data_IF_793390880997
#
_entry.id   IF_793390880997
#
_cell.length_a   1.000
_cell.length_b   1.000
_cell.length_c   1.000
_cell.angle_alpha   90.00
_cell.angle_beta   90.00
_cell.angle_gamma   90.00
#
_symmetry.space_group_name_H-M   'P 1'
#
loop_
_entity.id
_entity.type
_entity.pdbx_description
1 polymer ?
#
# COMPACT_ATOMS: atom_id res chain seq x y z
N UNK A 1 67.56 7.91 14.77
CA UNK A 1 66.66 7.42 13.51
C UNK A 1 65.65 6.93 13.39
N UNK A 2 64.41 7.73 13.32
CA UNK A 2 63.37 7.25 13.53
C UNK A 2 62.22 7.30 12.21
N UNK A 3 62.27 6.32 11.87
CA UNK A 3 61.37 5.59 10.76
C UNK A 3 60.20 6.45 11.15
N UNK A 4 59.19 7.26 10.51
CA UNK A 4 57.83 7.36 10.27
C UNK A 4 57.08 6.81 9.16
N UNK A 5 56.27 6.08 9.91
CA UNK A 5 55.32 5.34 9.22
C UNK A 5 54.46 5.96 8.87
N UNK A 6 53.98 6.67 7.60
CA UNK A 6 52.60 7.01 7.07
C UNK A 6 52.02 6.11 6.80
N UNK A 7 50.93 6.00 7.67
CA UNK A 7 49.39 5.05 7.49
C UNK A 7 48.64 6.28 6.33
N UNK A 8 48.54 5.22 5.30
CA UNK A 8 47.62 5.59 4.35
C UNK A 8 45.78 5.63 5.07
N UNK A 9 45.13 6.62 5.50
CA UNK A 9 43.83 5.75 5.48
C UNK A 9 43.04 6.04 4.11
N UNK A 10 42.73 4.85 3.54
CA UNK A 10 41.97 4.73 2.25
C UNK A 10 40.41 5.21 2.83
N UNK A 11 40.09 6.46 2.67
CA UNK A 11 38.43 6.59 2.63
C UNK A 11 37.96 6.23 1.56
N UNK A 12 37.33 5.08 1.56
CA UNK A 12 36.44 4.95 0.72
C UNK A 12 35.00 5.27 0.60
N UNK A 13 34.97 5.86 0.04
CA UNK A 13 33.61 6.82 -0.33
C UNK A 13 33.07 5.80 -1.01
N UNK A 14 32.09 5.31 -0.52
CA UNK A 14 30.71 4.42 -0.36
C UNK A 14 29.31 5.62 -1.33
N UNK A 15 29.79 5.84 -2.64
CA UNK A 15 28.83 6.19 -3.61
C UNK A 15 27.79 5.34 -3.73
N UNK A 16 26.88 5.53 -2.99
CA UNK A 16 25.44 4.55 -2.91
C UNK A 16 24.77 5.15 -4.39
N UNK A 17 24.30 4.32 -4.80
CA UNK A 17 23.68 4.41 -6.76
C UNK A 17 22.47 5.25 -6.30
N UNK A 18 22.55 6.53 -6.32
CA UNK A 18 21.56 7.31 -6.28
C UNK A 18 20.78 7.74 -7.48
N UNK A 19 21.56 6.99 -8.99
CA UNK A 19 20.85 7.24 -9.93
C UNK A 19 19.60 5.84 -10.37
N UNK A 20 19.73 4.64 -9.19
CA UNK A 20 18.65 3.22 -9.74
C UNK A 20 17.17 4.50 -9.35
N UNK A 21 17.13 4.86 -7.74
CA UNK A 21 15.78 5.79 -7.66
C UNK A 21 15.43 6.68 -8.63
N UNK A 22 16.26 7.63 -9.13
CA UNK A 22 15.41 8.19 -9.81
C UNK A 22 15.30 7.78 -11.55
N UNK A 23 15.89 6.76 -11.75
CA UNK A 23 15.77 6.16 -13.30
C UNK A 23 14.16 5.42 -12.99
N UNK A 24 13.60 4.76 -11.71
CA UNK A 24 12.39 4.12 -11.38
C UNK A 24 11.59 4.97 -11.47
N UNK A 25 11.00 6.28 -10.33
CA UNK A 25 10.22 6.81 -10.75
C UNK A 25 10.30 7.69 -12.01
N UNK A 26 11.19 8.05 -12.82
CA UNK A 26 11.14 8.54 -14.05
C UNK A 26 10.56 7.50 -15.01
N UNK A 27 10.45 6.45 -15.05
CA UNK A 27 10.23 5.22 -15.70
C UNK A 27 8.57 4.92 -15.36
N UNK A 28 8.03 5.16 -14.25
CA UNK A 28 7.07 5.16 -13.45
C UNK A 28 5.89 6.16 -14.43
N UNK A 29 6.51 7.31 -13.77
CA UNK A 29 5.73 8.83 -14.07
C UNK A 29 5.85 8.90 -15.87
N UNK A 30 6.66 8.39 -16.93
CA UNK A 30 6.43 7.98 -17.93
C UNK A 30 5.29 7.49 -18.68
N UNK A 31 5.19 5.58 -17.95
CA UNK A 31 4.56 5.30 -17.81
C UNK A 31 2.98 5.54 -17.57
N UNK A 32 2.48 6.05 -16.55
CA UNK A 32 1.67 7.02 -16.34
C UNK A 32 1.03 7.82 -16.66
N UNK A 33 1.94 9.17 -17.50
CA UNK A 33 1.24 10.00 -18.74
C UNK A 33 1.48 8.80 -20.09
N UNK A 34 1.75 8.20 -20.12
CA UNK A 34 1.51 6.80 -21.36
C UNK A 34 -0.27 6.80 -21.58
N UNK A 35 -0.46 5.84 -20.16
CA UNK A 35 -1.74 5.16 -20.09
C UNK A 35 -2.90 6.25 -20.11
N UNK A 36 -2.74 7.48 -19.21
CA UNK A 36 -3.65 9.02 -19.40
C UNK A 36 -3.73 9.26 -20.94
N UNK A 37 -2.34 8.97 -21.87
CA UNK A 37 -2.74 9.61 -22.87
C UNK A 37 -3.39 8.45 -23.81
N UNK A 38 -3.17 7.36 -23.56
CA UNK A 38 -3.79 6.25 -24.43
C UNK A 38 -5.28 6.21 -23.75
N UNK A 39 -5.70 6.49 -22.81
CA UNK A 39 -7.21 6.89 -22.62
C UNK A 39 -7.80 7.89 -23.26
N UNK A 40 -7.13 9.03 -23.63
CA UNK A 40 -7.58 10.52 -24.11
C UNK A 40 -7.67 10.06 -25.55
N UNK A 41 -6.74 9.24 -26.03
CA UNK A 41 -6.81 8.44 -27.52
C UNK A 41 -7.80 7.42 -27.90
N UNK A 42 -8.93 7.18 -26.36
CA UNK A 42 -9.84 5.91 -26.76
C UNK A 42 -8.96 4.86 -26.83
N UNK A 43 -7.95 4.48 -26.64
CA UNK A 43 -7.07 3.33 -26.87
C UNK A 43 -6.83 2.11 -25.32
N UNK A 44 -8.29 2.06 -25.21
CA UNK A 44 -8.53 1.68 -23.90
C UNK A 44 -8.33 0.29 -23.29
N UNK A 45 -7.62 -0.83 -24.33
CA UNK A 45 -6.72 -2.25 -23.64
C UNK A 45 -5.48 -1.73 -23.47
N UNK A 46 -4.65 -0.63 -24.39
CA UNK A 46 -3.43 -0.16 -23.76
C UNK A 46 -3.13 0.36 -22.35
N UNK A 47 -4.24 1.16 -22.30
CA UNK A 47 -4.36 2.30 -21.20
C UNK A 47 -4.82 1.29 -20.21
N UNK A 48 -5.53 -0.03 -20.39
CA UNK A 48 -5.48 -0.69 -18.75
C UNK A 48 -4.20 -2.02 -19.03
N UNK A 49 -3.65 -1.95 -19.72
CA UNK A 49 -2.49 -2.62 -19.31
C UNK A 49 -1.82 -1.86 -18.75
N UNK A 50 -1.37 -0.56 -19.18
CA UNK A 50 -0.18 0.29 -18.46
C UNK A 50 -0.71 0.26 -17.05
N UNK A 51 -2.07 0.81 -16.74
CA UNK A 51 -2.17 0.88 -15.40
C UNK A 51 -2.13 -0.35 -14.70
N UNK A 52 -2.93 -1.89 -15.16
CA UNK A 52 -2.39 -2.53 -14.75
C UNK A 52 -1.17 -3.21 -13.87
N UNK A 53 0.12 -2.50 -15.27
CA UNK A 53 1.34 -2.70 -14.42
C UNK A 53 1.52 -1.97 -13.27
N UNK A 54 1.39 -0.77 -13.25
CA UNK A 54 1.52 0.23 -12.10
C UNK A 54 0.65 -0.14 -11.37
N UNK A 55 -0.90 -0.65 -11.00
CA UNK A 55 -1.48 -0.72 -10.13
C UNK A 55 -0.57 -1.99 -9.49
N UNK A 56 -0.25 -3.05 -10.21
CA UNK A 56 0.86 -4.23 -9.10
C UNK A 56 2.02 -4.16 -8.36
N UNK A 57 2.41 -3.01 -9.25
CA UNK A 57 3.48 -2.00 -8.30
C UNK A 57 2.98 -0.72 -7.26
N UNK A 58 1.98 -1.52 -6.68
CA UNK A 58 1.08 -0.43 -5.55
C UNK A 58 0.96 1.00 -5.96
N UNK A 59 0.96 1.21 -7.32
CA UNK A 59 0.90 3.13 -7.65
C UNK A 59 -0.57 3.29 -7.40
N UNK A 60 -0.77 4.00 -6.19
CA UNK A 60 -2.46 4.43 -5.87
C UNK A 60 -3.15 4.89 -7.40
N UNK A 61 -2.78 6.18 -8.04
CA UNK A 61 -3.52 6.89 -8.58
C UNK A 61 -3.43 5.73 -9.93
N UNK A 62 -2.68 4.76 -9.95
CA UNK A 62 -3.31 3.95 -11.56
C UNK A 62 -3.58 2.98 -10.79
N UNK A 63 -3.61 2.78 -9.71
CA UNK A 63 -4.94 1.62 -9.45
C UNK A 63 -6.03 2.24 -9.14
N UNK A 64 -6.59 3.77 -9.25
CA UNK A 64 -8.03 3.96 -9.25
C UNK A 64 -8.44 4.13 -10.77
N UNK A 65 -7.58 4.59 -11.51
CA UNK A 65 -7.90 4.79 -12.95
C UNK A 65 -8.49 3.45 -13.66
N UNK A 66 -7.32 2.32 -12.99
CA UNK A 66 -8.08 0.85 -14.12
C UNK A 66 -9.25 0.64 -13.26
N UNK A 67 -9.34 0.72 -11.73
CA UNK A 67 -10.74 0.29 -11.63
C UNK A 67 -11.82 1.72 -12.09
N UNK A 68 -11.57 2.30 -12.32
CA UNK A 68 -12.52 3.56 -13.09
C UNK A 68 -12.44 2.51 -14.94
N UNK A 69 -11.90 2.02 -15.52
CA UNK A 69 -11.79 1.45 -16.67
C UNK A 69 -12.39 0.36 -16.69
N UNK A 70 -12.43 -0.84 -15.22
CA UNK A 70 -12.65 -2.18 -15.21
C UNK A 70 -14.13 -2.31 -15.16
N UNK A 71 -14.68 -1.19 -14.34
CA UNK A 71 -16.32 -0.37 -13.97
C UNK A 71 -17.02 -0.34 -15.11
N UNK A 72 -15.90 0.55 -15.94
CA UNK A 72 -16.80 1.28 -17.17
C UNK A 72 -17.01 -0.20 -18.40
N UNK A 73 -16.05 -1.28 -18.25
CA UNK A 73 -15.75 -2.25 -19.21
C UNK A 73 -14.95 -1.54 -20.56
N UNK A 74 -14.06 -0.81 -20.35
CA UNK A 74 -13.38 0.10 -21.05
C UNK A 74 -12.04 -1.05 -21.35
N UNK A 75 -11.86 -1.28 -22.56
CA UNK A 75 -10.37 -1.86 -22.61
C UNK A 75 -10.16 -3.47 -22.47
N UNK A 76 -11.79 -3.25 -21.21
CA UNK A 76 -11.34 -5.12 -21.16
C UNK A 76 -13.41 -5.57 -20.94
N UNK A 77 -13.85 -6.05 -20.64
CA UNK A 77 -15.24 -6.78 -20.62
C UNK A 77 -15.72 -6.57 -18.88
N UNK A 78 -16.26 -5.68 -18.68
CA UNK A 78 -16.86 -5.04 -16.89
C UNK A 78 -16.51 -6.29 -16.22
N UNK A 79 -15.81 -5.53 -14.50
CA UNK A 79 -15.82 -6.31 -13.60
C UNK A 79 -15.64 -5.51 -12.50
N UNK A 80 -16.74 -5.72 -11.93
CA UNK A 80 -17.15 -5.04 -10.50
C UNK A 80 -16.11 -5.15 -9.32
N UNK A 81 -16.10 -6.51 -9.35
CA UNK A 81 -15.19 -7.50 -8.53
C UNK A 81 -13.83 -7.15 -8.41
N UNK A 82 -13.07 -7.21 -9.34
CA UNK A 82 -12.12 -6.12 -9.86
C UNK A 82 -11.77 -4.45 -9.61
N UNK A 83 -12.92 -4.17 -10.21
CA UNK A 83 -12.86 -2.91 -10.16
C UNK A 83 -12.89 -2.75 -8.51
N UNK A 84 -13.40 -2.90 -7.76
CA UNK A 84 -13.67 -2.68 -6.08
C UNK A 84 -12.26 -3.42 -5.66
N UNK A 85 -11.74 -4.28 -5.61
CA UNK A 85 -10.39 -4.66 -5.63
C UNK A 85 -9.34 -3.32 -5.43
N UNK A 86 -9.43 -2.47 -6.59
CA UNK A 86 -8.25 -1.61 -7.06
C UNK A 86 -8.72 -0.35 -6.51
N UNK A 87 -10.11 -0.15 -6.54
CA UNK A 87 -10.88 1.22 -5.89
C UNK A 87 -10.25 0.87 -4.48
N UNK A 88 -10.75 0.17 -3.40
CA UNK A 88 -10.10 0.00 -2.32
C UNK A 88 -8.35 -0.19 -1.70
N UNK A 89 -7.78 -1.02 -2.79
CA UNK A 89 -6.38 -0.39 -2.73
C UNK A 89 -5.75 0.92 -3.19
N UNK A 90 -6.27 1.51 -3.74
CA UNK A 90 -6.31 3.25 -4.05
C UNK A 90 -6.71 3.67 -2.99
N UNK A 91 -7.76 3.92 -2.24
CA UNK A 91 -8.44 4.36 -1.26
C UNK A 91 -7.14 4.37 0.12
N UNK A 92 -6.75 3.12 0.29
CA UNK A 92 -5.97 2.73 0.86
C UNK A 92 -4.83 3.38 0.73
N UNK A 93 -4.07 3.53 -0.17
CA UNK A 93 -3.27 4.60 -0.76
C UNK A 93 -3.24 5.90 -0.53
N UNK A 94 -4.92 6.45 -0.46
CA UNK A 94 -4.72 7.81 -0.26
C UNK A 94 -5.90 8.98 -1.33
N UNK A 95 -5.86 7.85 -1.95
CA UNK A 95 -7.16 8.67 -3.34
C UNK A 95 -8.24 8.32 -3.00
N UNK A 96 -8.76 9.99 -2.47
CA UNK A 96 -9.92 10.26 -1.86
C UNK A 96 -10.61 9.74 -2.96
N UNK A 97 -11.19 10.01 -3.86
CA UNK A 97 -12.05 9.93 -4.96
C UNK A 97 -12.53 8.43 -4.87
N UNK A 98 -11.04 7.60 -4.73
CA UNK A 98 -11.41 5.86 -4.67
C UNK A 98 -12.71 5.40 -3.91
N UNK A 99 -13.05 6.06 -2.74
CA UNK A 99 -13.56 6.02 -1.67
C UNK A 99 -15.44 5.85 -2.27
N UNK A 100 -15.52 7.11 -2.69
CA UNK A 100 -16.75 6.98 -3.55
C UNK A 100 -17.26 6.28 -4.47
N UNK A 101 -16.22 5.80 -5.56
CA UNK A 101 -16.14 4.63 -6.04
C UNK A 101 -16.60 2.94 -5.86
N UNK A 102 -15.60 2.83 -4.49
CA UNK A 102 -16.20 1.60 -3.85
C UNK A 102 -17.38 1.71 -3.11
N UNK A 103 -18.01 2.53 -2.76
CA UNK A 103 -19.14 2.74 -2.36
C UNK A 103 -19.80 2.77 -3.34
N UNK A 104 -19.91 2.95 -4.32
CA UNK A 104 -21.04 2.65 -5.52
C UNK A 104 -20.89 1.03 -6.09
N UNK A 105 -19.49 0.17 -5.93
CA UNK A 105 -19.34 -0.71 -6.90
C UNK A 105 -19.35 -2.18 -5.46
N UNK A 106 -19.39 -1.67 -4.20
CA UNK A 106 -19.99 -2.43 -3.13
C UNK A 106 -21.54 -2.67 -3.45
N UNK A 107 -22.64 -1.65 -3.83
CA UNK A 107 -23.60 -1.70 -3.85
C UNK A 107 -24.26 -2.88 -4.85
N UNK A 108 -23.23 -2.93 -5.93
CA UNK A 108 -23.12 -3.76 -7.39
C UNK A 108 -23.21 -5.52 -6.74
N UNK A 109 -22.47 -5.20 -5.61
CA UNK A 109 -22.23 -7.18 -5.54
C UNK A 109 -22.77 -8.03 -4.34
N UNK A 110 -22.48 -8.82 -4.59
CA UNK A 110 -23.50 -9.76 -3.18
C UNK A 110 -21.94 -9.87 -2.45
N UNK A 111 -22.81 -10.14 -1.10
CA UNK A 111 -21.65 -10.01 -0.04
C UNK A 111 -20.57 -11.16 0.04
N UNK A 112 -20.77 -12.58 -0.92
CA UNK A 112 -19.54 -13.54 -0.69
C UNK A 112 -19.01 -12.31 -1.81
N UNK A 113 -18.94 -11.92 -2.58
CA UNK A 113 -17.90 -11.48 -3.73
C UNK A 113 -16.76 -10.18 -3.08
N UNK A 114 -17.68 -9.26 -2.00
CA UNK A 114 -17.24 -8.35 -1.29
C UNK A 114 -16.22 -8.96 0.14
N UNK A 115 -16.59 -10.29 0.62
CA UNK A 115 -16.21 -11.05 1.42
C UNK A 115 -14.56 -11.82 0.66
N UNK A 116 -14.84 -12.49 -0.24
CA UNK A 116 -13.73 -12.95 -1.50
C UNK A 116 -12.54 -11.66 -1.56
N UNK A 117 -13.33 -10.74 -1.91
CA UNK A 117 -12.09 -9.14 -2.30
C UNK A 117 -11.71 -8.57 -0.61
N UNK A 118 -12.34 -8.61 0.03
CA UNK A 118 -11.40 -8.29 1.44
C UNK A 118 -10.45 -8.78 1.57
N UNK A 119 -10.67 -10.78 1.48
CA UNK A 119 -9.58 -11.86 1.70
C UNK A 119 -8.65 -11.61 1.20
N UNK A 120 -8.72 -11.24 -0.34
CA UNK A 120 -7.45 -11.02 -1.19
C UNK A 120 -6.59 -9.55 -1.53
N UNK A 121 -7.69 -8.75 -0.65
CA UNK A 121 -7.06 -7.41 -0.38
C UNK A 121 -6.25 -7.91 1.17
N UNK A 122 -6.43 -8.79 2.46
CA UNK A 122 -5.50 -9.01 3.08
C UNK A 122 -4.18 -9.57 2.77
N UNK A 123 -4.50 -10.54 2.06
CA UNK A 123 -3.64 -11.33 1.88
C UNK A 123 -2.29 -10.49 0.61
N UNK A 124 -2.83 -9.46 0.04
CA UNK A 124 -2.33 -8.83 -0.85
C UNK A 124 -1.23 -7.46 -0.10
N UNK A 125 -1.58 -7.41 0.50
CA UNK A 125 -1.15 -5.85 2.01
C UNK A 125 0.14 -6.98 2.54
N UNK A 126 -0.10 -7.84 2.71
CA UNK A 126 0.51 -8.58 3.79
C UNK A 126 1.95 -9.18 3.28
N UNK A 127 1.17 -10.00 1.96
CA UNK A 127 2.33 -9.86 0.67
C UNK A 127 3.62 -9.01 0.55
N UNK A 128 3.09 -7.64 0.40
CA UNK A 128 3.44 -6.69 0.42
C UNK A 128 4.77 -6.16 1.43
N UNK A 129 4.05 -6.13 2.90
CA UNK A 129 4.46 -6.35 3.86
C UNK A 129 5.52 -7.19 4.63
N UNK A 130 5.71 -8.47 3.92
CA UNK A 130 6.12 -9.61 3.89
C UNK A 130 7.46 -9.45 2.99
N UNK A 131 7.08 -8.71 1.93
CA UNK A 131 8.22 -8.34 0.93
C UNK A 131 9.46 -7.18 1.56
N UNK A 132 9.00 -6.06 2.56
CA UNK A 132 9.66 -5.29 3.10
C UNK A 132 9.47 -3.92 2.86
N UNK A 133 7.82 -3.89 2.16
CA UNK A 133 7.12 -2.67 1.53
C UNK A 133 6.39 -1.80 3.06
N UNK A 134 7.16 -1.08 3.57
CA UNK A 134 6.75 -0.71 4.60
C UNK A 134 5.20 0.27 5.14
N UNK A 135 4.57 0.72 3.55
CA UNK A 135 3.59 1.72 3.39
C UNK A 135 2.13 0.85 3.38
N UNK A 136 2.52 -0.83 3.51
CA UNK A 136 1.36 -1.87 3.36
C UNK A 136 1.13 -1.85 4.94
N UNK A 137 1.78 -1.22 5.56
CA UNK A 137 1.75 -1.52 7.64
C UNK A 137 0.19 -0.27 7.72
N UNK A 138 0.44 1.27 6.83
CA UNK A 138 -0.69 1.79 7.27
C UNK A 138 -1.73 1.67 6.82
N UNK A 139 -1.98 0.85 5.17
CA UNK A 139 -3.08 0.46 4.60
C UNK A 139 -3.67 -0.84 4.86
N UNK A 140 -3.25 -1.64 5.71
CA UNK A 140 -3.41 -3.15 6.43
C UNK A 140 -4.52 -2.34 7.57
N UNK A 141 -3.59 -1.20 8.31
CA UNK A 141 -4.59 -0.61 9.66
C UNK A 141 -5.63 0.47 9.23
N UNK A 142 -5.69 0.69 8.32
CA UNK A 142 -6.74 1.28 7.49
C UNK A 142 -7.96 0.75 7.23
N UNK A 143 -7.30 -0.54 6.28
CA UNK A 143 -8.05 -1.43 6.06
C UNK A 143 -9.52 -1.88 7.44
N UNK A 144 -8.62 -2.60 8.76
CA UNK A 144 -9.45 -2.92 9.59
C UNK A 144 -10.37 -2.09 10.17
N UNK A 145 -10.01 -0.98 9.68
CA UNK A 145 -10.63 0.56 10.19
C UNK A 145 -12.11 0.36 9.29
N UNK A 146 -11.99 0.58 7.81
CA UNK A 146 -12.90 1.21 7.38
C UNK A 146 -13.26 0.75 5.92
N UNK A 147 -13.00 -0.68 5.94
CA UNK A 147 -13.05 -1.78 5.01
C UNK A 147 -13.49 -3.04 5.16
N UNK A 148 -13.11 -3.45 6.40
CA UNK A 148 -13.33 -4.76 7.09
C UNK A 148 -14.96 -4.77 7.19
N UNK A 149 -15.87 -5.73 7.52
CA UNK A 149 -17.01 -6.02 7.52
C UNK A 149 -17.59 -5.14 8.57
N UNK A 150 -16.51 -5.24 9.95
CA UNK A 150 -17.22 -4.42 10.69
C UNK A 150 -15.66 -4.03 11.02
N UNK A 151 -15.69 -2.69 11.67
CA UNK A 151 -14.75 -1.86 11.96
C UNK A 151 -13.71 -2.99 13.25
N UNK A 152 -12.63 -2.98 13.17
CA UNK A 152 -11.87 -3.92 13.91
C UNK A 152 -10.98 -2.93 14.71
N UNK A 153 -10.54 -2.14 15.52
CA UNK A 153 -10.18 -0.88 16.23
C UNK A 153 -8.80 -1.99 17.00
N UNK A 154 -8.88 -3.01 17.39
CA UNK A 154 -7.79 -4.34 17.85
C UNK A 154 -7.05 -4.27 16.76
N UNK A 155 -6.92 -4.51 15.90
CA UNK A 155 -6.39 -5.12 14.69
C UNK A 155 -6.25 -3.30 13.88
N UNK A 156 -6.59 -2.36 13.50
CA UNK A 156 -6.31 -1.21 13.22
C UNK A 156 -4.74 -0.38 14.13
N UNK A 157 -5.25 -0.86 15.59
CA UNK A 157 -3.89 -0.01 16.65
C UNK A 157 -3.07 -1.28 16.45
N UNK A 158 -3.33 -2.25 16.27
CA UNK A 158 -1.70 -3.60 16.42
C UNK A 158 -1.10 -2.56 15.11
N UNK A 159 -1.45 -2.18 13.52
CA UNK A 159 -0.64 -2.51 12.72
C UNK A 159 -0.13 -0.71 12.71
N UNK A 160 -1.40 0.22 13.46
CA UNK A 160 -0.13 1.14 13.18
C UNK A 160 0.46 1.30 14.14
N UNK A 161 0.44 0.37 15.40
CA UNK A 161 1.42 0.25 16.83
C UNK A 161 2.49 -0.04 15.35
N UNK A 162 2.90 -0.94 14.66
CA UNK A 162 3.62 -1.18 14.02
C UNK A 162 4.60 -0.06 13.48
N UNK A 163 3.95 0.26 12.47
CA UNK A 163 3.79 1.17 11.54
C UNK A 163 4.24 2.96 12.48
N UNK A 164 4.30 3.11 13.68
CA UNK A 164 4.55 4.14 14.41
C UNK A 164 5.88 3.58 14.64
N UNK A 165 6.56 2.28 15.06
CA UNK A 165 7.54 1.88 15.58
C UNK A 165 8.54 2.34 14.10
N UNK A 166 8.14 1.81 13.21
CA UNK A 166 8.90 2.14 11.96
C UNK A 166 8.93 3.69 11.44
N UNK A 167 8.15 4.63 12.34
CA UNK A 167 8.32 6.17 11.75
C UNK A 167 7.80 6.40 10.83
N UNK A 168 6.43 5.72 10.43
CA UNK A 168 5.52 5.94 9.27
C UNK A 168 4.54 7.22 9.83
N UNK A 169 4.38 8.44 8.69
CA UNK A 169 4.19 9.36 8.73
C UNK A 169 2.33 9.22 8.94
N UNK A 170 1.55 9.87 10.00
CA UNK A 170 0.64 9.64 10.44
C UNK A 170 0.63 8.81 11.24
N UNK A 171 1.11 7.70 11.86
CA UNK A 171 1.11 6.47 12.53
C UNK A 171 1.08 6.33 13.95
N UNK A 172 1.52 7.99 14.53
CA UNK A 172 1.06 7.62 16.03
C UNK A 172 -0.54 8.74 16.04
N UNK A 173 -0.66 9.19 15.26
CA UNK A 173 -2.00 10.14 15.33
C UNK A 173 -2.97 8.66 14.82
N UNK A 174 -3.01 7.83 14.02
CA UNK A 174 -4.09 6.89 14.35
C UNK A 174 -3.78 6.05 15.20
N UNK A 175 -2.71 5.76 14.98
CA UNK A 175 -2.36 4.89 16.54
C UNK A 175 -3.24 4.83 17.87
N UNK A 176 -3.36 6.38 18.28
CA UNK A 176 -3.38 7.11 19.54
C UNK A 176 -5.27 7.01 19.46
N UNK A 177 -5.58 7.31 18.45
CA UNK A 177 -6.89 7.28 17.60
C UNK A 177 -7.51 5.92 17.69
N UNK A 178 -7.10 4.89 17.45
CA UNK A 178 -7.58 3.37 17.35
C UNK A 178 -7.45 2.84 18.58
N UNK A 179 -6.66 3.82 19.77
CA UNK A 179 -6.64 2.66 20.83
C UNK A 179 -7.26 3.69 22.08
N UNK A 180 -7.90 4.82 21.47
CA UNK A 180 -9.36 5.31 21.78
C UNK A 180 -10.16 4.32 21.89
N UNK A 181 -10.81 3.03 21.31
CA UNK A 181 -11.74 2.30 20.94
C UNK A 181 -11.35 0.80 21.43
N UNK A 182 -10.24 0.87 21.79
CA UNK A 182 -9.92 -0.56 22.10
C UNK A 182 -10.25 -0.55 23.63
N UNK A 183 -10.76 -1.96 24.11
CA UNK A 183 -10.35 -2.17 25.78
C UNK A 183 -9.34 -2.30 26.60
N UNK A 184 -9.47 -2.07 27.45
CA UNK A 184 -8.08 -1.78 28.49
C UNK A 184 -7.51 -3.24 28.69
N UNK A 185 -8.22 -4.29 28.51
CA UNK A 185 -8.02 -5.40 28.87
C UNK A 185 -7.29 -6.00 27.55
N UNK A 186 -7.87 -5.61 26.35
CA UNK A 186 -7.08 -6.03 25.34
C UNK A 186 -5.70 -5.12 25.02
N UNK A 187 -5.45 -4.35 25.94
CA UNK A 187 -4.11 -3.52 25.04
C UNK A 187 -2.91 -4.14 25.58
N UNK A 188 -2.37 -4.70 26.48
CA UNK A 188 -0.99 -5.30 26.80
C UNK A 188 -1.01 -6.55 25.58
N UNK A 189 -1.95 -7.45 25.24
CA UNK A 189 -1.82 -8.22 24.49
C UNK A 189 -1.38 -7.83 23.12
N UNK A 190 -2.20 -6.63 22.68
CA UNK A 190 -1.79 -6.04 21.47
C UNK A 190 -0.48 -5.56 21.33
N UNK A 191 -0.38 -5.05 22.71
CA UNK A 191 1.47 -4.62 22.49
C UNK A 191 2.14 -5.67 22.48
N UNK A 192 2.39 -6.26 23.16
CA UNK A 192 2.95 -7.88 22.99
C UNK A 192 3.09 -8.03 21.64
N UNK A 193 1.94 -8.22 21.32
CA UNK A 193 1.84 -9.17 19.70
C UNK A 193 2.51 -7.81 18.65
N UNK A 194 2.15 -6.57 18.83
CA UNK A 194 2.80 -5.90 17.73
C UNK A 194 4.40 -5.90 18.43
N UNK A 195 4.83 -5.88 19.36
CA UNK A 195 6.55 -5.92 19.65
C UNK A 195 6.79 -7.26 19.15
N UNK A 196 6.00 -8.67 18.82
CA UNK A 196 7.04 -9.71 18.38
C UNK A 196 6.57 -9.35 16.83
N UNK A 197 5.50 -9.11 16.19
CA UNK A 197 5.76 -9.01 14.91
C UNK A 197 7.11 -7.51 14.38
N UNK A 198 7.13 -6.65 15.19
CA UNK A 198 7.99 -5.27 15.03
C UNK A 198 9.48 -6.10 14.39
N UNK A 199 9.78 -7.55 15.94
CA UNK A 199 11.12 -7.82 15.49
C UNK A 199 11.26 -8.88 14.76
N UNK A 200 10.34 -9.52 14.15
CA UNK A 200 10.39 -10.44 12.87
C UNK A 200 10.64 -9.40 11.68
N UNK A 201 9.28 -8.35 11.22
CA UNK A 201 9.90 -7.52 10.60
C UNK A 201 11.23 -6.84 10.11
N UNK A 202 11.72 -6.47 11.27
CA UNK A 202 13.01 -5.76 11.45
C UNK A 202 13.78 -6.74 11.16
N UNK A 203 14.06 -7.67 11.44
CA UNK A 203 15.13 -9.01 11.02
C UNK A 203 14.95 -8.99 9.32
N UNK A 204 14.12 -8.54 8.49
CA UNK A 204 14.13 -8.95 7.12
C UNK A 204 14.68 -7.99 6.39
N UNK A 205 16.32 -7.92 5.88
CA UNK A 205 16.76 -7.20 5.04
C UNK A 205 16.50 -6.91 3.79
#
# INVERSE_FOLDING_TARGET
MAKLIIRLVFLLSFLLPSKLILADITTSNVTFAEAVQAVKDKNYQHAVNLFELQAFAAQHDAQYNLALLLQSGKGRPQNYQQALFWAWSAFLGGIEPAQELSEDLKNLLPEDSLKVTREKLIETLQDRIDSGDRSALMELALFYKEIAEEPNFEEAYLWYSIASAFLLEGAIFERDEAAGKVETKSMVELQERAGTIFEKLSSVK
#
